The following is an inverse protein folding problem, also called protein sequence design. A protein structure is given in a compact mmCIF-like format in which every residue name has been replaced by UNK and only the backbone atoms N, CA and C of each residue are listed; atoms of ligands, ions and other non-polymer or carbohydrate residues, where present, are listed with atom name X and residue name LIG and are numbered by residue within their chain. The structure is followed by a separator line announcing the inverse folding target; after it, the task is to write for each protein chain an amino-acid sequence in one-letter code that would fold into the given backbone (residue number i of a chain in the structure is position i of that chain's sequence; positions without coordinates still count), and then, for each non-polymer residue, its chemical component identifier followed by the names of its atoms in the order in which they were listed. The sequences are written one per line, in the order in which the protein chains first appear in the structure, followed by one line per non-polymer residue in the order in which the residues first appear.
data_IF_634378950919
#
_entry.id   IF_634378950919
#
_cell.length_a   1.000
_cell.length_b   1.000
_cell.length_c   1.000
_cell.angle_alpha   90.00
_cell.angle_beta   90.00
_cell.angle_gamma   90.00
#
_symmetry.space_group_name_H-M   'P 1'
#
loop_
_entity.id
_entity.type
_entity.pdbx_description
1 polymer ?
#
# COMPACT_ATOMS: atom_id res chain seq x y z
N UNK A 1 4.40 11.28 -0.05
CA UNK A 1 5.70 11.10 -0.28
C UNK A 1 5.93 12.14 -0.03
N UNK A 2 6.18 13.37 0.08
CA UNK A 2 6.82 14.74 0.31
C UNK A 2 7.46 14.52 1.63
N UNK A 3 7.06 13.87 2.50
CA UNK A 3 7.53 13.82 4.26
C UNK A 3 8.35 12.75 3.81
N UNK A 4 8.22 11.72 3.31
CA UNK A 4 9.02 10.32 3.28
C UNK A 4 10.65 10.65 2.39
N UNK A 5 10.39 11.56 1.39
CA UNK A 5 11.12 12.25 1.30
C UNK A 5 12.31 13.27 1.19
N UNK A 6 11.58 13.90 2.20
CA UNK A 6 12.35 14.69 2.84
C UNK A 6 13.22 14.50 4.10
N UNK A 7 12.60 12.91 4.92
CA UNK A 7 12.86 12.53 5.76
C UNK A 7 13.65 11.66 5.65
N UNK A 8 14.15 11.23 4.42
CA UNK A 8 15.25 10.19 3.97
C UNK A 8 14.75 9.10 3.97
N UNK A 9 13.38 8.80 4.34
CA UNK A 9 13.08 7.56 4.57
C UNK A 9 12.78 6.61 3.88
N UNK A 10 13.66 4.87 4.27
CA UNK A 10 12.45 3.93 2.95
C UNK A 10 10.87 3.89 3.18
N UNK A 11 10.43 3.12 2.56
CA UNK A 11 9.13 3.23 2.30
C UNK A 11 8.92 1.55 2.23
N UNK A 12 7.77 1.22 2.91
CA UNK A 12 7.36 -0.42 3.40
C UNK A 12 5.89 -0.51 2.72
N UNK A 13 5.70 -0.73 1.35
CA UNK A 13 4.29 -0.91 0.79
C UNK A 13 3.14 -1.60 1.68
N UNK A 14 1.97 -1.34 2.31
CA UNK A 14 0.91 -2.26 2.58
C UNK A 14 -0.06 -2.52 1.66
N UNK A 15 -1.13 -3.34 2.11
CA UNK A 15 -2.10 -3.27 1.19
C UNK A 15 -3.19 -4.37 2.40
N UNK A 16 -4.07 -3.50 2.44
CA UNK A 16 -5.30 -3.97 3.65
C UNK A 16 -6.64 -4.38 2.86
N UNK A 17 -6.91 -5.53 3.04
CA UNK A 17 -7.76 -6.59 1.72
C UNK A 17 -8.85 -7.40 2.72
N UNK A 18 -9.99 -7.09 2.80
CA UNK A 18 -11.32 -7.11 3.00
C UNK A 18 -11.82 -5.86 3.68
N UNK A 19 -11.24 -5.00 4.12
CA UNK A 19 -11.53 -3.96 5.31
C UNK A 19 -12.91 -3.67 4.76
N UNK A 20 -13.37 -3.31 3.60
CA UNK A 20 -13.92 -2.47 2.76
C UNK A 20 -15.34 -3.09 2.68
N UNK A 21 -15.40 -4.46 2.61
CA UNK A 21 -16.60 -5.57 2.65
C UNK A 21 -16.83 -5.40 4.18
N UNK A 22 -15.70 -5.38 5.36
CA UNK A 22 -16.16 -5.43 6.12
C UNK A 22 -16.83 -4.10 6.83
N UNK A 23 -16.54 -3.08 6.50
CA UNK A 23 -17.35 -1.79 7.02
C UNK A 23 -17.15 -0.82 5.75
N UNK A 24 -17.87 -0.22 4.91
CA UNK A 24 -17.83 0.47 3.63
C UNK A 24 -17.81 2.25 4.30
N UNK A 25 -17.08 2.52 3.26
CA UNK A 25 -16.80 4.56 3.46
C UNK A 25 -18.06 4.74 4.21
N UNK A 26 -19.41 4.46 3.41
CA UNK A 26 -20.77 4.80 3.59
C UNK A 26 -21.65 4.45 4.01
N UNK A 27 -21.55 3.67 5.03
CA UNK A 27 -22.74 2.80 5.81
C UNK A 27 -21.61 2.17 7.23
N UNK A 28 -22.46 2.78 8.18
CA UNK A 28 -22.37 2.38 9.59
C UNK A 28 -22.14 1.54 10.09
N UNK A 29 -23.79 0.10 9.53
CA UNK A 29 -23.25 -1.18 9.86
C UNK A 29 -21.99 -2.11 9.58
N UNK A 30 -21.15 -2.49 10.32
CA UNK A 30 -20.12 -3.15 10.48
C UNK A 30 -20.16 -5.01 10.48
N UNK A 31 -19.91 -5.84 9.59
CA UNK A 31 -19.87 -7.30 9.11
C UNK A 31 -18.94 -7.90 9.60
N UNK A 32 -18.92 -8.74 10.30
CA UNK A 32 -17.95 -10.17 10.49
C UNK A 32 -17.14 -10.67 9.20
N UNK A 33 -15.91 -10.32 9.38
CA UNK A 33 -14.99 -10.74 8.55
C UNK A 33 -13.61 -10.72 8.78
N UNK A 34 -13.06 -11.32 7.68
CA UNK A 34 -11.13 -11.41 7.92
C UNK A 34 -10.51 -10.03 7.51
N UNK A 35 -9.77 -9.08 7.91
CA UNK A 35 -8.91 -8.16 7.51
C UNK A 35 -7.64 -9.01 7.08
N UNK A 36 -6.60 -9.01 5.85
CA UNK A 36 -5.46 -9.80 5.52
C UNK A 36 -5.03 -8.12 5.34
N UNK A 37 -3.76 -8.34 6.23
CA UNK A 37 -2.64 -7.06 6.13
C UNK A 37 -1.29 -7.57 5.51
N UNK A 38 -1.24 -7.70 3.92
CA UNK A 38 0.41 -7.67 3.08
C UNK A 38 1.41 -7.27 2.62
N UNK A 39 2.27 -7.24 3.38
CA UNK A 39 3.46 -6.56 3.42
C UNK A 39 4.09 -6.57 2.25
N UNK A 40 4.76 -5.77 1.51
CA UNK A 40 5.50 -5.99 0.46
C UNK A 40 6.91 -5.21 0.84
N UNK A 41 7.76 -5.67 -0.36
CA UNK A 41 9.43 -5.09 -0.22
C UNK A 41 9.51 -3.92 0.29
N UNK A 42 10.54 -3.83 1.25
CA UNK A 42 11.09 -2.29 1.77
C UNK A 42 11.90 -1.59 0.18
N UNK A 43 10.97 -0.32 0.14
CA UNK A 43 11.68 0.60 -0.85
C UNK A 43 12.94 1.61 -0.64
N UNK A 44 13.96 1.46 -0.73
CA UNK A 44 14.86 2.10 -0.11
C UNK A 44 14.64 3.68 -0.65
N UNK A 45 15.72 4.52 0.40
CA UNK A 45 15.29 5.64 -0.13
C UNK A 45 16.35 6.02 -1.38
N UNK A 46 17.40 4.78 -1.30
CA UNK A 46 18.55 4.79 -2.72
C UNK A 46 17.61 5.30 -3.82
N UNK A 47 16.63 4.07 -3.59
CA UNK A 47 16.00 3.81 -5.14
C UNK A 47 15.20 5.14 -5.26
N UNK A 48 14.79 5.83 -4.41
CA UNK A 48 13.67 6.92 -4.35
C UNK A 48 13.97 8.10 -4.75
N UNK A 49 15.37 8.73 -4.02
CA UNK A 49 15.81 9.57 -3.91
C UNK A 49 16.15 10.25 -4.97
N UNK A 50 15.79 10.01 -6.27
CA UNK A 50 15.64 11.11 -7.89
C UNK A 50 14.46 10.98 -8.12
N UNK A 51 13.04 10.57 -7.49
CA UNK A 51 11.76 10.31 -8.42
C UNK A 51 11.22 11.64 -7.45
N UNK A 52 10.26 11.66 -8.55
CA UNK A 52 9.16 13.15 -7.80
C UNK A 52 8.58 12.89 -7.11
N UNK A 53 8.20 13.29 -6.09
CA UNK A 53 6.56 12.89 -5.35
C UNK A 53 5.64 12.96 -5.84
N UNK A 54 5.45 12.68 -6.99
CA UNK A 54 4.56 11.90 -8.17
C UNK A 54 4.85 10.43 -8.54
N UNK A 55 6.03 10.82 -9.14
CA UNK A 55 6.50 9.25 -9.36
C UNK A 55 6.70 8.37 -8.41
N UNK A 56 7.17 8.86 -7.13
CA UNK A 56 7.29 8.31 -5.73
C UNK A 56 5.66 7.56 -5.46
N UNK A 57 4.92 8.32 -5.32
CA UNK A 57 3.34 8.05 -5.64
C UNK A 57 2.99 6.49 -6.33
N UNK A 58 3.17 7.09 -7.58
CA UNK A 58 3.06 5.81 -9.04
C UNK A 58 3.17 4.84 -8.28
N UNK A 59 4.76 4.90 -8.11
CA UNK A 59 5.78 3.35 -7.88
C UNK A 59 5.11 2.90 -7.03
N UNK A 60 4.71 3.48 -5.38
CA UNK A 60 4.24 2.69 -4.54
C UNK A 60 2.21 2.34 -4.44
N UNK A 61 1.86 3.10 -5.40
CA UNK A 61 0.64 2.35 -6.00
C UNK A 61 0.94 0.92 -6.26
N UNK A 62 2.13 1.47 -7.20
CA UNK A 62 1.66 0.18 -8.39
C UNK A 62 1.99 -1.09 -7.53
N UNK A 63 3.28 -0.67 -6.26
CA UNK A 63 4.15 -1.93 -5.78
C UNK A 63 2.35 -2.54 -5.02
N UNK A 64 1.52 -1.52 -4.14
CA UNK A 64 0.75 -1.52 -3.30
C UNK A 64 -0.58 -2.67 -4.36
N UNK A 65 -0.89 -2.14 -5.69
CA UNK A 65 -1.42 -2.85 -6.51
C UNK A 65 -0.85 -4.35 -7.00
N UNK A 66 0.26 -5.36 -6.95
CA UNK A 66 1.00 -6.02 -7.33
C UNK A 66 0.38 -6.88 -6.01
N UNK A 67 0.94 -6.18 -4.87
CA UNK A 67 0.16 -7.32 -3.42
C UNK A 67 -0.67 -7.69 -3.39
N UNK A 68 -2.17 -6.42 -4.04
CA UNK A 68 -3.38 -7.04 -3.92
C UNK A 68 -3.58 -7.95 -5.04
N UNK A 69 -3.33 -8.18 -6.08
CA UNK A 69 -3.13 -8.88 -7.46
C UNK A 69 -2.74 -10.21 -6.96
N UNK A 70 -2.07 -10.56 -6.65
CA UNK A 70 -1.45 -11.96 -5.95
C UNK A 70 -1.67 -12.73 -4.78
N UNK A 71 -1.97 -11.44 -3.96
CA UNK A 71 -3.06 -12.03 -2.99
C UNK A 71 -4.21 -12.74 -3.44
N UNK A 72 -4.90 -12.30 -4.50
CA UNK A 72 -6.43 -12.71 -5.19
C UNK A 72 -5.99 -13.67 -5.85
N UNK A 73 -4.50 -13.98 -6.66
CA UNK A 73 -4.36 -14.94 -7.52
C UNK A 73 -2.93 -15.50 -7.09
N UNK A 74 -3.00 -16.51 -6.23
CA UNK A 74 -1.79 -17.09 -5.54
C UNK A 74 -1.09 -17.93 -6.99
N UNK A 75 -0.08 -17.94 -7.70
CA UNK A 75 0.71 -18.13 -8.32
C UNK A 75 0.67 -19.84 -8.25
#
# INVERSE_FOLDING_TARGET
FLLAQKAKADIVPIAIIGAFEIKSVNHWLISPGTIHLVFGETISYEETKQLSSRDLKDLVKEKIQALIDNFKHPA
#
